data_IF_189516298266
#
_entry.id   IF_189516298266
#
_cell.length_a   1.000
_cell.length_b   1.000
_cell.length_c   1.000
_cell.angle_alpha   90.00
_cell.angle_beta   90.00
_cell.angle_gamma   90.00
#
_symmetry.space_group_name_H-M   'P 1'
#
loop_
_entity.id
_entity.type
_entity.pdbx_description
1 polymer ?
#
# COMPACT_ATOMS: atom_id res chain seq x y z
N UNK A 1 43.00 0.23 -31.37
CA UNK A 1 41.63 -0.11 -31.16
C UNK A 1 40.51 0.08 -32.22
N UNK A 2 40.65 1.53 -31.98
CA UNK A 2 39.54 2.50 -32.53
C UNK A 2 39.92 2.72 -33.99
N UNK A 3 41.11 2.78 -34.30
CA UNK A 3 41.22 2.51 -36.12
C UNK A 3 40.87 1.29 -36.51
N UNK A 4 40.55 0.28 -36.18
CA UNK A 4 39.47 -1.34 -36.51
C UNK A 4 38.11 -1.34 -36.82
N UNK A 5 37.94 -0.44 -35.44
CA UNK A 5 36.10 0.18 -35.10
C UNK A 5 35.78 0.89 -36.45
N UNK A 6 36.43 2.22 -36.88
CA UNK A 6 36.04 3.25 -37.58
C UNK A 6 36.20 2.29 -39.03
N UNK A 7 37.32 1.34 -39.62
CA UNK A 7 37.41 0.45 -40.39
C UNK A 7 36.16 -0.48 -40.47
N UNK A 8 36.06 -1.23 -40.10
CA UNK A 8 34.65 -1.46 -39.91
C UNK A 8 33.49 -1.19 -39.98
N UNK A 9 33.13 -0.25 -39.45
CA UNK A 9 32.23 1.06 -39.59
C UNK A 9 31.99 1.17 -41.21
N UNK A 10 33.00 1.67 -41.94
CA UNK A 10 33.44 2.60 -42.75
C UNK A 10 32.99 1.07 -44.08
N UNK A 11 33.23 0.32 -43.77
CA UNK A 11 33.28 -1.05 -44.84
C UNK A 11 31.66 -1.92 -44.62
N UNK A 12 30.85 -1.55 -43.59
CA UNK A 12 29.58 -2.06 -43.16
C UNK A 12 28.80 -1.24 -42.93
N UNK A 13 28.65 -0.71 -43.98
CA UNK A 13 27.59 0.83 -43.90
C UNK A 13 25.92 0.34 -43.52
N UNK A 14 25.53 -0.49 -44.27
CA UNK A 14 24.07 -1.34 -44.27
C UNK A 14 24.47 -1.39 -42.73
N UNK A 15 24.88 -2.42 -42.01
CA UNK A 15 25.08 -2.92 -41.16
C UNK A 15 24.70 -1.88 -39.99
N UNK A 16 25.79 -0.66 -39.87
CA UNK A 16 25.91 -0.05 -39.12
C UNK A 16 24.66 1.17 -38.79
N UNK A 17 23.85 1.05 -40.38
CA UNK A 17 22.46 1.96 -40.04
C UNK A 17 21.45 1.10 -39.50
N UNK A 18 21.73 -0.60 -39.77
CA UNK A 18 20.55 -1.37 -39.27
C UNK A 18 20.71 -1.30 -37.83
N UNK A 19 21.96 -0.99 -37.60
CA UNK A 19 22.16 -1.08 -35.79
C UNK A 19 21.90 0.28 -35.05
N UNK A 20 21.90 1.22 -35.96
CA UNK A 20 21.56 2.60 -35.08
C UNK A 20 19.94 2.61 -35.40
N UNK A 21 19.56 2.01 -36.59
CA UNK A 21 17.70 1.94 -36.25
C UNK A 21 17.67 0.93 -35.19
N UNK A 22 18.15 0.39 -34.58
CA UNK A 22 17.93 -0.38 -33.54
C UNK A 22 17.75 -0.10 -32.03
N UNK A 23 18.71 0.43 -31.91
CA UNK A 23 19.32 1.33 -31.24
C UNK A 23 17.90 2.26 -30.80
N UNK A 24 17.56 3.50 -32.14
CA UNK A 24 16.35 3.85 -32.22
C UNK A 24 15.04 3.24 -31.33
N UNK A 25 15.10 1.76 -32.47
CA UNK A 25 13.31 1.53 -32.18
C UNK A 25 13.53 1.08 -30.76
N UNK A 26 14.49 0.24 -29.92
CA UNK A 26 15.01 -0.20 -28.42
C UNK A 26 14.83 1.18 -27.55
N UNK A 27 15.41 2.26 -27.99
CA UNK A 27 14.86 3.51 -27.51
C UNK A 27 13.89 3.90 -27.38
N UNK A 28 13.49 4.44 -28.60
CA UNK A 28 11.70 4.70 -28.10
C UNK A 28 10.64 3.78 -27.37
N UNK A 29 11.03 2.29 -28.02
CA UNK A 29 10.18 1.84 -26.77
C UNK A 29 10.82 1.73 -25.08
N UNK A 30 11.59 1.88 -24.69
CA UNK A 30 12.26 2.48 -23.75
C UNK A 30 11.39 3.30 -23.13
N UNK A 31 11.53 4.77 -23.99
CA UNK A 31 10.81 5.98 -23.91
C UNK A 31 8.92 5.48 -23.32
N UNK A 32 8.68 5.07 -24.36
CA UNK A 32 7.13 4.81 -24.03
C UNK A 32 7.05 4.20 -22.83
N UNK A 33 7.79 2.97 -22.02
CA UNK A 33 7.62 2.00 -21.11
C UNK A 33 8.60 2.99 -19.37
N UNK A 34 9.01 4.03 -20.02
CA UNK A 34 9.52 4.83 -18.39
C UNK A 34 7.83 4.84 -18.22
N UNK A 35 7.50 4.72 -16.94
CA UNK A 35 6.63 5.41 -15.88
C UNK A 35 6.58 6.74 -15.47
N UNK A 36 5.43 7.61 -16.09
CA UNK A 36 6.12 8.76 -16.00
C UNK A 36 4.95 9.24 -14.67
N UNK A 37 5.07 9.01 -13.38
CA UNK A 37 4.02 9.64 -12.10
C UNK A 37 4.23 11.19 -12.34
N UNK A 38 3.17 12.32 -12.04
CA UNK A 38 3.10 13.78 -12.13
C UNK A 38 3.72 13.93 -10.71
N UNK A 39 3.92 13.08 -9.74
CA UNK A 39 4.14 13.21 -8.19
C UNK A 39 4.84 12.13 -8.03
N UNK A 40 6.26 11.98 -7.42
CA UNK A 40 7.28 10.70 -6.98
C UNK A 40 5.98 10.67 -5.90
N UNK A 41 5.97 8.93 -6.15
CA UNK A 41 5.60 8.48 -4.49
C UNK A 41 6.62 8.34 -3.12
N UNK A 42 6.42 9.36 -2.26
CA UNK A 42 7.49 9.56 -1.33
C UNK A 42 6.95 8.68 -0.32
N UNK A 43 5.34 8.56 -0.65
CA UNK A 43 5.12 7.75 0.74
C UNK A 43 5.94 6.62 1.18
N UNK A 44 6.18 6.68 2.91
CA UNK A 44 6.82 5.64 3.54
C UNK A 44 6.02 4.00 3.26
N UNK A 45 6.97 2.77 2.86
CA UNK A 45 6.44 1.66 2.73
C UNK A 45 5.51 1.41 4.35
N UNK A 46 4.50 1.35 4.44
CA UNK A 46 3.95 1.48 5.66
C UNK A 46 2.82 0.11 5.89
N UNK A 47 2.93 -0.68 6.99
CA UNK A 47 1.59 -1.37 6.81
C UNK A 47 1.36 -1.34 8.67
N UNK A 48 0.13 -0.78 8.59
CA UNK A 48 -0.56 -0.52 9.97
C UNK A 48 -1.52 -1.56 9.87
N UNK A 49 -1.73 -1.47 11.84
CA UNK A 49 -2.25 -2.45 12.57
C UNK A 49 -3.58 -1.46 13.87
N UNK A 50 -4.64 -1.61 13.36
CA UNK A 50 -5.42 -1.39 14.18
C UNK A 50 -6.22 -2.05 15.07
N UNK A 51 -6.24 -1.97 16.35
CA UNK A 51 -7.13 -2.70 17.39
C UNK A 51 -8.11 -1.85 17.84
N UNK A 52 -9.60 -1.77 17.40
CA UNK A 52 -10.23 -0.98 18.18
C UNK A 52 -11.12 -1.91 19.40
N UNK A 53 -10.61 -1.62 20.63
CA UNK A 53 -11.11 -1.90 22.07
C UNK A 53 -12.65 -0.99 22.76
N UNK A 54 -13.28 -1.75 23.26
CA UNK A 54 -14.39 -0.92 23.61
C UNK A 54 -14.15 -0.50 25.06
N UNK A 55 -14.15 0.95 25.45
CA UNK A 55 -14.54 1.48 26.52
C UNK A 55 -13.01 1.66 27.54
N UNK A 56 -11.55 1.11 27.17
CA UNK A 56 -10.69 1.42 27.63
C UNK A 56 -9.81 2.47 27.51
N UNK A 57 -8.82 2.96 28.84
CA UNK A 57 -8.21 4.15 28.61
C UNK A 57 -7.02 3.81 27.79
N UNK A 58 -6.41 5.24 27.22
CA UNK A 58 -5.49 4.89 26.34
C UNK A 58 -4.30 4.17 27.35
N UNK A 59 -3.58 4.39 28.37
CA UNK A 59 -2.79 3.69 29.40
C UNK A 59 -3.29 2.08 29.06
N UNK A 60 -4.47 1.75 29.68
CA UNK A 60 -4.72 0.25 29.64
C UNK A 60 -4.73 -0.70 27.93
N UNK A 61 -4.76 0.31 26.97
CA UNK A 61 -4.83 -0.01 25.87
C UNK A 61 -3.19 -0.57 25.11
N UNK A 62 -2.46 0.47 25.82
CA UNK A 62 -0.86 0.72 25.55
C UNK A 62 -0.42 -0.81 25.97
N UNK A 63 -0.99 -1.18 27.44
CA UNK A 63 -0.40 -2.30 28.11
C UNK A 63 -0.79 -3.59 27.47
N UNK A 64 -2.01 -3.51 27.24
CA UNK A 64 -2.60 -4.70 26.96
C UNK A 64 -2.98 -5.56 25.55
N UNK A 65 -2.38 -4.16 24.80
CA UNK A 65 -2.79 -4.33 23.44
C UNK A 65 -1.68 -3.70 22.40
N UNK A 66 -1.09 -2.36 22.78
CA UNK A 66 -0.48 -1.67 22.00
C UNK A 66 0.92 -2.22 22.19
N UNK A 67 1.29 -2.47 23.28
CA UNK A 67 3.16 -3.04 23.23
C UNK A 67 2.97 -4.60 22.78
N UNK A 68 1.96 -5.60 23.50
CA UNK A 68 2.29 -6.66 22.28
C UNK A 68 1.99 -7.00 21.18
N UNK A 69 1.58 -6.10 20.44
CA UNK A 69 1.89 -5.99 19.06
C UNK A 69 3.07 -5.38 18.63
N UNK A 70 3.51 -4.32 19.25
CA UNK A 70 4.82 -3.43 18.83
C UNK A 70 6.17 -4.51 19.14
N UNK A 71 5.77 -5.43 20.35
CA UNK A 71 6.82 -6.47 20.57
C UNK A 71 6.88 -7.83 19.43
N UNK A 72 5.74 -8.22 19.19
CA UNK A 72 5.62 -9.13 18.32
C UNK A 72 6.06 -8.44 16.65
N UNK A 73 6.06 -7.46 16.30
CA UNK A 73 6.45 -6.78 15.14
C UNK A 73 8.12 -6.37 15.03
N UNK A 74 8.79 -6.67 16.51
CA UNK A 74 10.38 -5.87 16.30
C UNK A 74 11.20 -7.38 16.00
N UNK A 75 11.78 -6.69 15.30
CA UNK A 75 12.92 -8.02 14.72
C UNK A 75 12.39 -8.69 13.72
N UNK A 76 11.61 -7.78 12.93
CA UNK A 76 11.16 -8.57 11.26
C UNK A 76 12.29 -7.60 10.45
N UNK A 77 12.19 -8.98 9.55
CA UNK A 77 13.73 -8.24 8.48
C UNK A 77 12.95 -7.38 7.72
N UNK A 78 13.94 -6.52 7.07
CA UNK A 78 13.76 -5.29 6.60
C UNK A 78 12.72 -4.06 7.47
N UNK A 79 12.30 -3.87 9.04
CA UNK A 79 11.95 -3.04 9.38
C UNK A 79 12.55 -2.06 9.24
N UNK A 80 12.59 -0.73 9.27
CA UNK A 80 12.93 0.46 9.64
C UNK A 80 12.65 1.10 11.06
N UNK A 81 11.13 1.14 11.35
CA UNK A 81 11.08 1.68 12.79
C UNK A 81 9.64 0.83 12.85
N UNK A 82 8.75 0.85 14.01
CA UNK A 82 7.92 0.57 14.65
C UNK A 82 7.15 1.95 15.49
N UNK A 83 5.87 2.69 15.44
CA UNK A 83 5.46 3.64 15.69
C UNK A 83 4.33 3.26 15.93
N UNK A 84 3.43 3.64 17.39
CA UNK A 84 2.52 3.17 17.75
C UNK A 84 1.78 4.36 18.52
N UNK A 85 0.21 4.37 18.38
CA UNK A 85 -0.61 5.77 19.35
C UNK A 85 -1.76 4.95 19.67
N UNK A 86 -2.02 5.09 21.12
CA UNK A 86 -2.84 4.69 21.86
C UNK A 86 -3.79 5.64 21.98
N UNK A 87 -4.93 5.76 21.80
CA UNK A 87 -6.25 6.59 22.03
C UNK A 87 -7.04 5.51 22.85
N UNK A 88 -8.19 6.71 23.36
CA UNK A 88 -9.47 5.97 23.85
C UNK A 88 -10.15 5.24 22.76
N UNK A 89 -10.16 3.65 23.12
CA UNK A 89 -10.77 2.74 21.94
C UNK A 89 -10.46 2.52 20.93
N UNK A 90 -8.83 2.76 20.88
CA UNK A 90 -8.05 2.49 19.37
C UNK A 90 -6.57 2.52 20.18
N UNK A 91 -5.78 1.43 19.35
CA UNK A 91 -4.52 1.25 19.28
C UNK A 91 -4.24 0.90 17.67
N UNK A 92 -3.03 1.85 17.16
CA UNK A 92 -2.39 1.91 15.91
C UNK A 92 -1.01 1.57 16.06
N UNK A 93 -0.53 0.78 15.33
CA UNK A 93 0.67 0.51 15.30
C UNK A 93 1.17 0.28 13.77
N UNK A 94 2.18 1.31 13.48
CA UNK A 94 3.12 1.78 12.60
C UNK A 94 3.92 1.15 11.97
N UNK A 95 4.14 0.05 11.11
CA UNK A 95 5.35 -0.76 11.20
C UNK A 95 5.60 -0.04 9.62
N UNK A 96 7.06 0.80 9.55
CA UNK A 96 7.87 1.54 8.68
C UNK A 96 9.03 0.02 8.09
N UNK A 97 9.04 -0.14 7.06
CA UNK A 97 9.65 -0.71 6.27
C UNK A 97 11.10 0.15 4.95
N UNK A 98 11.79 -0.76 4.74
CA UNK A 98 13.27 -0.13 4.18
C UNK A 98 12.30 -0.03 2.46
N UNK A 99 12.35 1.02 2.13
CA UNK A 99 12.26 1.05 0.79
C UNK A 99 12.17 0.28 -0.88
N UNK A 100 13.13 -1.09 -0.48
CA UNK A 100 13.88 -1.98 -1.15
C UNK A 100 12.64 -2.90 -0.96
N UNK A 101 11.93 -3.36 -0.03
CA UNK A 101 11.19 -4.53 0.74
C UNK A 101 10.10 -4.09 -0.18
N UNK A 102 9.23 -5.09 -0.84
CA UNK A 102 8.25 -5.04 -1.49
C UNK A 102 6.98 -5.03 -0.03
N UNK A 103 5.80 -4.82 -0.50
CA UNK A 103 5.03 -4.32 0.47
C UNK A 103 3.96 -5.78 0.60
N UNK A 104 3.84 -6.47 -0.15
CA UNK A 104 3.20 -7.39 -0.07
C UNK A 104 3.72 -8.52 0.66
N UNK A 105 4.90 -8.16 0.89
CA UNK A 105 6.09 -9.44 1.48
C UNK A 105 6.16 -9.13 2.63
N UNK A 106 5.76 -7.50 3.12
CA UNK A 106 6.09 -7.08 4.16
C UNK A 106 4.40 -7.46 5.10
N UNK A 107 3.66 -7.29 4.38
CA UNK A 107 2.10 -7.47 4.50
C UNK A 107 2.09 -9.26 5.48
N UNK A 108 2.61 -9.84 4.45
CA UNK A 108 2.53 -11.17 4.87
C UNK A 108 3.22 -11.63 6.15
N UNK A 109 4.54 -10.67 6.30
CA UNK A 109 4.97 -10.76 7.85
C UNK A 109 4.45 -10.06 9.15
N UNK A 110 3.86 -9.11 8.89
CA UNK A 110 3.24 -8.47 9.60
C UNK A 110 2.18 -9.62 9.97
N UNK A 111 1.35 -10.44 9.07
CA UNK A 111 0.45 -10.61 9.50
C UNK A 111 0.80 -12.54 9.88
N UNK A 112 1.77 -12.97 9.74
CA UNK A 112 2.37 -13.88 10.55
C UNK A 112 2.64 -13.99 11.66
N UNK A 113 3.11 -12.24 12.16
CA UNK A 113 3.30 -12.02 13.79
C UNK A 113 2.33 -11.38 14.51
N UNK A 114 1.20 -11.26 13.69
CA UNK A 114 0.00 -11.09 14.24
C UNK A 114 -1.27 -11.73 15.16
N UNK A 115 -1.09 -12.88 14.28
CA UNK A 115 -0.96 -13.86 14.89
C UNK A 115 -0.58 -14.83 16.30
N UNK A 116 0.85 -14.30 16.29
CA UNK A 116 1.17 -14.73 17.71
C UNK A 116 0.90 -13.24 18.87
N UNK A 117 0.35 -12.32 18.09
CA UNK A 117 0.47 -11.24 18.91
C UNK A 117 -1.33 -11.42 19.72
N UNK A 118 -2.34 -12.01 18.65
CA UNK A 118 -3.63 -12.17 19.13
C UNK A 118 -3.67 -13.25 20.31
N UNK A 119 -2.53 -14.34 20.49
CA UNK A 119 -2.28 -14.92 21.37
C UNK A 119 -2.68 -14.23 22.82
N UNK A 120 -1.20 -13.38 23.23
CA UNK A 120 -0.80 -12.55 24.41
C UNK A 120 -2.05 -11.30 24.50
N UNK A 121 -3.11 -11.04 23.66
CA UNK A 121 -3.71 -9.66 23.78
C UNK A 121 -5.17 -10.87 24.81
N UNK A 122 -5.94 -10.38 25.79
CA UNK A 122 -6.39 -10.95 26.73
C UNK A 122 -8.22 -10.92 26.08
N UNK A 123 -8.60 -11.98 26.62
CA UNK A 123 -10.11 -11.88 25.85
C UNK A 123 -11.15 -10.69 26.24
N UNK A 124 -11.53 -9.82 24.72
CA UNK A 124 -12.24 -9.05 25.42
C UNK A 124 -11.43 -7.43 25.00
N UNK A 125 -10.58 -6.99 24.86
CA UNK A 125 -9.41 -6.05 24.26
C UNK A 125 -9.11 -5.70 23.24
N UNK A 126 -10.24 -6.60 22.33
CA UNK A 126 -10.10 -6.43 20.40
C UNK A 126 -9.76 -7.00 19.62
N UNK A 127 -9.24 -7.29 18.74
CA UNK A 127 -8.48 -8.17 17.80
C UNK A 127 -7.65 -7.21 16.85
N UNK A 128 -6.78 -7.19 16.64
CA UNK A 128 -5.74 -6.84 15.96
C UNK A 128 -6.14 -7.25 14.79
N UNK A 129 -6.81 -6.45 13.70
CA UNK A 129 -6.34 -5.93 12.23
C UNK A 129 -5.54 -5.46 11.32
N UNK A 130 -5.26 -6.25 10.26
CA UNK A 130 -4.27 -5.14 9.56
C UNK A 130 -5.31 -4.22 8.41
N UNK A 131 -4.89 -3.29 8.80
CA UNK A 131 -5.13 -1.69 8.03
C UNK A 131 -5.10 -2.24 6.31
N UNK A 132 -5.92 -1.42 5.35
CA UNK A 132 -5.34 -1.31 3.82
C UNK A 132 -4.55 -1.23 3.36
N UNK A 133 -3.53 -1.20 2.26
CA UNK A 133 -2.48 -0.61 1.57
C UNK A 133 -2.84 0.92 1.33
N UNK A 134 -2.37 1.72 2.45
CA UNK A 134 -2.76 3.13 2.05
C UNK A 134 -1.17 4.35 1.60
N UNK A 135 -1.33 4.26 0.52
CA UNK A 135 0.34 5.29 0.35
C UNK A 135 -1.15 6.50 0.28
N UNK A 136 0.15 7.88 0.30
CA UNK A 136 -0.41 9.11 0.28
C UNK A 136 -1.11 9.23 -0.89
N UNK A 137 -0.98 8.78 -1.55
CA UNK A 137 -1.46 9.46 -3.28
C UNK A 137 -2.36 8.33 -3.13
N UNK A 138 -3.17 7.57 -2.14
CA UNK A 138 -3.87 6.31 -2.63
C UNK A 138 -5.62 7.00 -2.87
N UNK A 139 -5.77 7.97 -2.41
CA UNK A 139 -6.94 8.66 -2.57
C UNK A 139 -7.51 9.18 -3.36
N UNK A 140 -7.85 8.41 -4.64
CA UNK A 140 -7.82 8.87 -5.92
C UNK A 140 -9.56 9.93 -6.11
N UNK A 141 -10.23 9.41 -5.86
CA UNK A 141 -11.73 10.04 -5.41
C UNK A 141 -12.47 9.26 -4.50
N UNK A 142 -13.36 11.20 -4.08
CA UNK A 142 -14.22 11.00 -3.26
C UNK A 142 -15.41 11.10 -3.96
N UNK A 143 -16.61 10.65 -3.49
CA UNK A 143 -18.08 10.57 -3.80
C UNK A 143 -18.80 10.75 -2.84
N UNK A 144 -20.15 11.19 -2.81
CA UNK A 144 -21.18 11.37 -2.34
C UNK A 144 -22.53 10.57 -2.93
N UNK A 145 -23.33 9.91 -1.91
CA UNK A 145 -24.78 9.41 -2.90
C UNK A 145 -25.59 11.09 -2.13
N UNK A 146 -26.23 11.32 -3.18
CA UNK A 146 -27.43 12.70 -2.89
C UNK A 146 -28.93 11.79 -4.06
N UNK A 147 -29.46 11.76 -3.30
CA UNK A 147 -31.40 11.54 -3.10
C UNK A 147 -32.10 13.02 -3.97
N UNK A 148 -31.69 13.43 -4.95
CA UNK A 148 -32.36 14.56 -5.53
C UNK A 148 -33.89 14.44 -5.97
N UNK A 149 -34.86 13.19 -5.65
CA UNK A 149 -36.13 13.34 -5.48
C UNK A 149 -36.78 13.18 -3.92
N UNK A 150 -35.69 13.19 -2.98
CA UNK A 150 -36.33 12.88 -1.69
C UNK A 150 -37.35 11.38 -1.48
N UNK A 151 -37.21 10.85 -2.08
CA UNK A 151 -37.63 9.26 -1.89
C UNK A 151 -36.77 8.56 -0.60
N UNK A 152 -35.70 8.53 -0.67
CA UNK A 152 -34.62 7.81 -0.07
C UNK A 152 -34.34 8.62 1.52
N UNK A 153 -34.31 7.33 2.37
CA UNK A 153 -33.96 7.81 3.88
C UNK A 153 -32.28 7.95 3.47
N UNK A 154 -31.43 8.79 4.95
CA UNK A 154 -30.13 8.45 4.78
C UNK A 154 -29.59 7.02 4.97
N UNK A 155 -30.80 6.30 5.74
CA UNK A 155 -30.23 4.78 6.17
C UNK A 155 -30.37 3.94 4.57
N UNK A 156 -31.85 4.15 4.11
CA UNK A 156 -31.50 3.75 2.82
C UNK A 156 -30.46 3.83 1.49
N UNK A 157 -30.31 5.06 2.12
CA UNK A 157 -28.60 5.74 1.25
C UNK A 157 -26.90 4.86 1.15
N UNK A 158 -27.32 4.33 2.71
CA UNK A 158 -25.94 4.37 3.04
C UNK A 158 -26.06 2.43 2.94
N UNK A 159 -27.22 1.65 2.70
CA UNK A 159 -27.11 0.51 2.44
C UNK A 159 -26.90 0.42 1.10
N UNK A 160 -27.39 1.40 0.29
CA UNK A 160 -27.50 1.72 -1.58
C UNK A 160 -25.63 1.61 -1.52
N UNK A 161 -24.90 2.15 -0.57
CA UNK A 161 -23.76 2.59 -1.06
C UNK A 161 -23.06 1.02 -0.25
N UNK A 162 -23.18 0.91 0.11
CA UNK A 162 -22.28 -0.47 1.03
C UNK A 162 -22.96 -1.58 0.45
N UNK A 163 -23.89 -2.08 -0.29
CA UNK A 163 -24.07 -3.52 -0.86
C UNK A 163 -24.71 -3.56 -2.19
N UNK A 164 -24.75 -1.91 -2.95
CA UNK A 164 -24.58 -1.75 -4.18
C UNK A 164 -23.22 -1.12 -4.76
N UNK A 165 -23.38 -0.03 -4.37
CA UNK A 165 -22.19 1.11 -4.86
C UNK A 165 -20.97 0.25 -4.53
N UNK A 166 -20.71 0.09 -3.51
CA UNK A 166 -19.00 -0.35 -2.74
C UNK A 166 -18.51 -1.93 -3.40
N UNK A 167 -19.88 -2.53 -3.72
CA UNK A 167 -19.35 -4.13 -4.36
C UNK A 167 -19.18 -3.35 -5.71
N UNK A 168 -20.10 -3.03 -6.79
CA UNK A 168 -19.63 -2.72 -8.07
C UNK A 168 -18.17 -2.09 -8.45
N UNK A 169 -17.97 -1.08 -7.37
CA UNK A 169 -16.73 -0.92 -7.99
C UNK A 169 -15.59 -1.43 -7.16
N UNK A 170 -15.53 -2.36 -6.56
CA UNK A 170 -14.39 -3.31 -6.07
C UNK A 170 -14.48 -3.79 -7.55
N UNK A 171 -15.14 -4.35 -7.80
CA UNK A 171 -14.59 -5.25 -9.50
C UNK A 171 -14.36 -4.27 -10.35
N UNK A 172 -13.94 -3.24 -10.15
CA UNK A 172 -13.06 -2.34 -11.34
C UNK A 172 -11.89 -2.30 -11.47
N UNK A 173 -11.12 -3.18 -12.15
CA UNK A 173 -9.46 -3.18 -11.94
C UNK A 173 -8.93 -2.30 -11.80
N UNK A 174 -8.16 -2.62 -11.03
CA UNK A 174 -6.80 -1.21 -10.30
C UNK A 174 -7.62 -0.34 -8.76
N UNK A 175 -8.83 -1.01 -8.59
CA UNK A 175 -9.54 0.01 -7.51
C UNK A 175 -9.31 -1.24 -6.31
N UNK A 176 -8.33 -0.88 -5.30
CA UNK A 176 -7.80 -1.87 -3.66
C UNK A 176 -9.12 -1.66 -2.94
N UNK A 177 -9.37 -0.76 -2.70
CA UNK A 177 -10.18 -0.25 -1.10
C UNK A 177 -11.53 1.23 -1.54
N UNK A 178 -12.74 0.68 -1.00
CA UNK A 178 -13.73 2.08 -0.85
C UNK A 178 -13.94 1.99 0.55
N UNK A 179 -13.52 2.97 1.38
CA UNK A 179 -13.81 3.22 2.50
C UNK A 179 -15.52 3.87 2.44
#
# INVERSE_FOLDING_TARGET
MIDKLIDFSLHNRLLMVLFAIMIMIAGYRAYTQIPIDAFPDVSPNLVQVFTETEGLAPEEIEMYVTFPVEVAMTGLPGIDNVRSISNFGLSVVNVYFEDDVDIYFARQLVNERLQEAREQIPDGFGEPVMGPISTGMGLILFYYLEDATGQYSLIELREIQDWIVKFNLQTVPGVTEIL
#
